data_IF_355838308982
#
_entry.id   IF_355838308982
#
_cell.length_a   1.000
_cell.length_b   1.000
_cell.length_c   1.000
_cell.angle_alpha   90.00
_cell.angle_beta   90.00
_cell.angle_gamma   90.00
#
_symmetry.space_group_name_H-M   'P 1'
#
loop_
_entity.id
_entity.type
_entity.pdbx_description
1 polymer ?
#
# COMPACT_ATOMS: atom_id res chain seq x y z
N UNK A 1 -32.46 -27.09 63.71
CA UNK A 1 -31.98 -25.54 63.24
C UNK A 1 -30.18 -25.86 62.72
N UNK A 2 -30.31 -26.00 61.58
CA UNK A 2 -29.23 -25.81 60.25
C UNK A 2 -30.08 -25.49 58.72
N UNK A 3 -29.55 -24.16 58.39
CA UNK A 3 -29.87 -23.74 57.04
C UNK A 3 -28.61 -23.59 55.86
N UNK A 4 -28.86 -23.73 55.20
CA UNK A 4 -28.01 -24.19 54.19
C UNK A 4 -27.96 -22.67 53.96
N UNK A 5 -26.83 -21.84 52.77
CA UNK A 5 -26.13 -20.78 52.36
C UNK A 5 -26.87 -20.35 51.01
N UNK A 6 -27.33 -19.64 50.75
CA UNK A 6 -27.89 -19.06 49.42
C UNK A 6 -26.65 -19.09 48.42
N UNK A 7 -26.74 -19.59 47.15
CA UNK A 7 -25.99 -19.02 46.18
C UNK A 7 -26.85 -17.91 45.27
N UNK A 8 -26.02 -17.03 45.18
CA UNK A 8 -26.40 -15.47 44.45
C UNK A 8 -25.32 -15.62 42.88
N UNK A 9 -26.41 -15.63 41.81
CA UNK A 9 -25.10 -15.87 40.48
C UNK A 9 -24.92 -14.40 39.53
N UNK A 10 -24.62 -13.69 40.30
CA UNK A 10 -24.50 -12.11 39.96
C UNK A 10 -22.75 -11.50 39.85
N UNK A 11 -22.00 -12.44 39.83
CA UNK A 11 -20.46 -11.96 39.69
C UNK A 11 -20.54 -12.30 37.95
N UNK A 12 -20.94 -11.38 37.11
CA UNK A 12 -20.11 -10.98 35.46
C UNK A 12 -18.88 -10.18 35.75
N UNK A 13 -17.71 -10.89 35.59
CA UNK A 13 -16.63 -10.17 35.36
C UNK A 13 -16.22 -8.84 34.48
N UNK A 14 -16.74 -8.29 34.80
CA UNK A 14 -16.77 -6.91 33.64
C UNK A 14 -15.53 -6.21 33.52
N UNK A 15 -14.07 -6.82 33.11
CA UNK A 15 -13.33 -6.47 32.24
C UNK A 15 -13.34 -5.47 31.21
N UNK A 16 -13.51 -4.47 31.94
CA UNK A 16 -13.40 -2.46 31.10
C UNK A 16 -12.25 -3.37 30.58
N UNK A 17 -12.00 -3.19 29.46
CA UNK A 17 -10.98 -2.61 28.63
C UNK A 17 -11.13 -1.42 28.66
N UNK A 18 -9.70 -1.69 29.45
CA UNK A 18 -9.27 0.11 29.31
C UNK A 18 -8.33 0.52 28.34
N UNK A 19 -8.54 1.24 26.78
CA UNK A 19 -8.23 1.32 25.78
C UNK A 19 -6.64 2.10 26.85
N UNK A 20 -5.30 1.35 26.26
CA UNK A 20 -4.38 1.42 27.08
C UNK A 20 -3.52 2.94 25.71
N UNK A 21 -3.36 4.25 26.23
CA UNK A 21 -3.02 5.03 25.49
C UNK A 21 -1.90 4.78 24.85
N UNK A 22 -2.02 5.08 23.39
CA UNK A 22 -0.72 4.27 22.53
C UNK A 22 0.23 5.68 22.82
N UNK A 23 1.20 5.60 22.93
CA UNK A 23 2.10 6.53 23.73
C UNK A 23 3.50 6.81 21.92
N UNK A 24 3.59 7.77 21.48
CA UNK A 24 4.88 7.65 20.48
C UNK A 24 5.59 8.86 20.58
N UNK A 25 6.77 8.13 20.34
CA UNK A 25 7.50 9.13 20.19
C UNK A 25 7.74 10.76 19.89
N UNK A 26 7.90 11.71 20.98
CA UNK A 26 8.16 13.17 20.41
C UNK A 26 9.50 13.34 19.80
N UNK A 27 10.28 12.79 19.74
CA UNK A 27 11.48 13.21 18.85
C UNK A 27 11.81 11.69 18.19
N UNK A 28 11.20 11.35 17.14
CA UNK A 28 11.43 10.01 16.38
C UNK A 28 12.70 9.46 16.07
N UNK A 29 13.12 8.26 16.24
CA UNK A 29 14.31 7.79 15.38
C UNK A 29 14.58 8.05 13.80
N UNK A 30 14.93 7.72 12.99
CA UNK A 30 14.83 8.02 11.73
C UNK A 30 14.36 6.49 11.01
N UNK A 31 13.71 6.29 10.50
CA UNK A 31 13.15 4.66 9.75
C UNK A 31 14.22 4.21 8.86
N UNK A 32 14.22 2.63 9.70
CA UNK A 32 15.50 1.59 8.75
C UNK A 32 14.85 0.82 8.41
N UNK A 33 15.84 -0.39 7.42
CA UNK A 33 15.15 -1.68 7.29
C UNK A 33 14.73 -2.61 9.24
N UNK A 34 13.80 -2.87 9.70
CA UNK A 34 14.04 -3.43 10.30
C UNK A 34 12.57 -4.31 10.41
N UNK A 35 11.84 -4.92 9.19
CA UNK A 35 11.17 -6.33 9.00
C UNK A 35 11.65 -7.39 8.09
N UNK A 36 12.84 -7.84 8.45
CA UNK A 36 13.75 -8.33 7.36
C UNK A 36 13.84 -10.22 8.11
N UNK A 37 12.77 -9.94 8.81
CA UNK A 37 12.95 -11.28 9.38
C UNK A 37 11.53 -12.20 10.41
N UNK A 38 10.71 -13.35 9.82
CA UNK A 38 9.48 -13.19 10.42
C UNK A 38 9.04 -12.79 11.90
N UNK A 39 10.14 -13.26 12.68
CA UNK A 39 10.03 -12.69 13.84
C UNK A 39 9.87 -11.10 13.99
N UNK A 40 10.37 -9.87 13.23
CA UNK A 40 10.06 -8.68 13.31
C UNK A 40 8.92 -8.50 12.64
N UNK A 41 8.73 -8.65 11.58
CA UNK A 41 7.21 -8.59 10.75
C UNK A 41 5.92 -9.24 12.37
N UNK A 42 6.28 -10.00 12.77
CA UNK A 42 5.29 -10.51 13.52
C UNK A 42 5.24 -9.51 14.61
N UNK A 43 6.01 -9.22 15.48
CA UNK A 43 6.34 -8.43 15.95
C UNK A 43 5.80 -7.01 15.95
N UNK A 44 6.04 -6.00 14.99
CA UNK A 44 5.85 -4.84 14.34
C UNK A 44 4.50 -4.71 14.68
N UNK A 45 3.74 -5.49 14.12
CA UNK A 45 1.75 -5.19 14.62
C UNK A 45 1.61 -4.89 15.87
N UNK A 46 2.32 -4.99 17.06
CA UNK A 46 2.20 -5.14 18.34
C UNK A 46 3.42 -3.69 19.00
N UNK A 47 3.97 -3.13 17.76
CA UNK A 47 4.00 -2.12 18.16
C UNK A 47 3.56 -0.68 18.27
N UNK A 48 3.47 0.14 19.14
CA UNK A 48 2.93 1.45 19.38
C UNK A 48 2.41 2.00 17.84
N UNK A 49 3.91 2.44 17.13
CA UNK A 49 3.33 3.25 15.63
C UNK A 49 2.85 2.39 14.99
N UNK A 50 2.69 1.02 14.58
CA UNK A 50 1.55 0.48 14.06
C UNK A 50 0.03 0.14 14.50
N UNK A 51 0.12 0.16 15.23
CA UNK A 51 -1.16 0.03 16.62
C UNK A 51 -1.74 1.82 16.35
N UNK A 52 -1.02 2.70 16.24
CA UNK A 52 -1.57 4.14 16.37
C UNK A 52 -1.69 4.14 14.53
N UNK A 53 -0.75 3.61 14.10
CA UNK A 53 -1.28 3.59 12.15
C UNK A 53 -2.26 3.09 11.43
N UNK A 54 -2.39 1.90 12.26
CA UNK A 54 -3.72 0.89 11.87
C UNK A 54 -5.12 1.96 12.12
N UNK A 55 -4.80 1.98 13.91
CA UNK A 55 -6.08 2.84 14.64
C UNK A 55 -6.95 4.11 12.96
N UNK A 56 -5.60 4.63 12.96
CA UNK A 56 -5.48 5.77 11.44
C UNK A 56 -6.57 5.20 10.29
N UNK A 57 -5.78 4.31 10.08
CA UNK A 57 -6.56 3.70 8.58
C UNK A 57 -8.10 3.25 9.01
N UNK A 58 -8.50 2.69 10.26
CA UNK A 58 -10.03 2.21 10.82
C UNK A 58 -10.79 3.35 10.71
N UNK A 59 -10.07 4.37 11.10
CA UNK A 59 -10.73 5.86 11.34
C UNK A 59 -10.80 6.67 10.18
N UNK A 60 -10.16 6.17 9.44
CA UNK A 60 -10.43 6.74 7.66
C UNK A 60 -11.43 5.77 7.21
N UNK A 61 -11.09 4.34 7.57
CA UNK A 61 -12.63 4.15 6.76
C UNK A 61 -13.90 4.09 7.71
N UNK A 62 -14.00 4.34 8.70
CA UNK A 62 -15.34 4.42 9.33
C UNK A 62 -15.63 6.09 8.73
N UNK A 63 -14.94 7.51 8.65
CA UNK A 63 -15.36 8.95 8.07
C UNK A 63 -15.33 8.35 6.81
N UNK A 64 -14.79 7.84 5.92
CA UNK A 64 -15.57 7.42 4.34
C UNK A 64 -16.33 7.52 3.82
N UNK A 65 -17.12 7.06 4.66
CA UNK A 65 -18.69 5.97 4.28
C UNK A 65 -19.32 7.29 3.62
N UNK A 66 -19.74 7.27 2.21
CA UNK A 66 -20.60 7.87 1.36
C UNK A 66 -19.94 9.00 1.35
N UNK A 67 -18.82 9.05 1.27
CA UNK A 67 -17.55 10.33 0.57
C UNK A 67 -17.14 9.67 -0.96
N UNK A 68 -17.44 10.79 -1.81
CA UNK A 68 -16.77 10.54 -3.30
C UNK A 68 -15.15 10.73 -3.26
N UNK A 69 -14.89 10.22 -3.75
CA UNK A 69 -13.00 10.74 -4.62
C UNK A 69 -13.44 12.55 -4.80
N UNK A 70 -12.08 13.40 -4.25
CA UNK A 70 -12.71 14.44 -4.07
C UNK A 70 -11.54 15.30 -5.51
N UNK A 71 -11.89 15.62 -6.56
CA UNK A 71 -11.19 16.10 -7.97
C UNK A 71 -11.24 18.01 -7.85
N UNK A 72 -10.13 17.88 -8.90
CA UNK A 72 -10.17 19.20 -9.29
C UNK A 72 -9.00 20.13 -8.35
N UNK A 73 -8.90 21.39 -8.77
CA UNK A 73 -7.97 22.05 -7.82
C UNK A 73 -8.58 22.34 -6.25
N UNK A 74 -7.55 22.29 -5.12
CA UNK A 74 -7.75 22.21 -3.74
C UNK A 74 -8.05 23.68 -3.33
N UNK A 75 -8.92 23.97 -3.08
CA UNK A 75 -9.31 24.77 -2.22
C UNK A 75 -9.68 25.77 -0.56
N UNK A 76 -8.68 23.94 -0.09
CA UNK A 76 -8.90 24.32 1.52
C UNK A 76 -7.11 25.12 2.03
N UNK A 77 -7.07 25.08 3.20
CA UNK A 77 -6.26 26.12 3.69
C UNK A 77 -5.11 24.90 3.95
N UNK A 78 -5.13 24.42 3.92
CA UNK A 78 -3.78 23.24 4.57
C UNK A 78 -2.38 23.28 3.17
N UNK A 79 -1.59 23.56 4.02
CA UNK A 79 -0.51 23.77 2.97
C UNK A 79 0.13 22.37 2.74
N UNK A 80 0.16 21.80 3.81
CA UNK A 80 0.51 20.47 3.27
C UNK A 80 0.14 19.28 2.62
N UNK A 81 -1.27 19.31 2.22
CA UNK A 81 -1.88 18.97 1.00
C UNK A 81 -1.95 19.84 -0.17
N UNK A 82 -2.08 20.83 -0.31
CA UNK A 82 -1.29 21.68 -1.31
C UNK A 82 0.59 21.00 -2.10
N UNK A 83 1.31 21.08 -1.14
CA UNK A 83 2.64 20.54 -1.61
C UNK A 83 2.60 18.92 -1.78
N UNK A 84 1.93 18.33 -0.80
CA UNK A 84 1.90 16.90 -1.51
C UNK A 84 1.08 16.94 -2.61
N UNK A 85 -0.23 17.83 -3.41
CA UNK A 85 -0.63 17.69 -4.48
C UNK A 85 0.38 18.12 -5.98
N UNK A 86 1.16 19.18 -5.18
CA UNK A 86 1.83 19.76 -6.33
C UNK A 86 2.86 18.24 -6.81
N UNK A 87 3.96 18.16 -5.51
CA UNK A 87 4.53 16.75 -5.99
C UNK A 87 4.02 15.72 -6.56
N UNK A 88 2.92 15.71 -6.36
CA UNK A 88 2.32 14.54 -7.30
C UNK A 88 2.39 14.91 -8.69
N UNK A 89 1.74 15.99 -9.00
CA UNK A 89 1.56 16.82 -10.19
C UNK A 89 3.02 17.18 -10.96
N UNK A 90 4.14 17.63 -9.98
CA UNK A 90 5.40 17.56 -11.30
C UNK A 90 6.01 16.31 -11.29
N UNK A 91 5.70 15.15 -9.98
CA UNK A 91 5.79 14.00 -10.34
C UNK A 91 5.54 13.25 -11.75
N UNK A 92 4.12 13.20 -11.78
CA UNK A 92 3.41 13.34 -13.60
C UNK A 92 4.11 14.04 -14.55
N UNK A 93 4.63 15.58 -14.72
CA UNK A 93 4.96 15.89 -15.34
C UNK A 93 6.44 15.66 -15.90
N UNK A 94 7.28 15.17 -14.58
CA UNK A 94 8.60 13.74 -14.66
C UNK A 94 8.49 13.03 -15.86
N UNK A 95 7.42 12.38 -15.98
CA UNK A 95 7.34 11.00 -16.99
C UNK A 95 7.35 11.55 -18.17
N UNK A 96 7.38 12.96 -18.51
CA UNK A 96 7.42 13.77 -19.88
C UNK A 96 8.83 13.97 -20.56
N UNK A 97 9.94 14.20 -19.15
CA UNK A 97 11.08 14.80 -19.31
C UNK A 97 11.47 12.92 -19.39
N UNK A 98 11.01 11.95 -18.82
CA UNK A 98 11.96 10.47 -19.41
C UNK A 98 11.45 9.87 -20.12
N UNK A 99 11.55 9.94 -21.50
CA UNK A 99 10.63 9.07 -22.38
C UNK A 99 11.26 7.26 -22.60
N UNK A 100 10.53 6.67 -23.16
CA UNK A 100 10.42 5.18 -23.13
C UNK A 100 11.91 4.81 -23.75
N UNK A 101 13.00 4.25 -23.14
CA UNK A 101 14.16 4.03 -23.87
C UNK A 101 13.73 2.55 -25.14
N UNK A 102 14.31 2.60 -26.67
CA UNK A 102 14.19 1.10 -27.04
C UNK A 102 15.03 0.12 -26.24
N UNK A 103 14.19 -0.85 -26.92
CA UNK A 103 14.91 -1.75 -25.95
C UNK A 103 15.12 -2.99 -26.83
N UNK A 104 15.64 -3.51 -27.45
CA UNK A 104 15.75 -4.96 -28.22
C UNK A 104 15.30 -6.35 -27.37
N UNK A 105 16.38 -6.52 -26.58
CA UNK A 105 16.04 -7.75 -25.64
C UNK A 105 15.83 -8.01 -24.54
N UNK A 106 14.55 -6.90 -24.19
CA UNK A 106 13.91 -6.68 -22.73
C UNK A 106 12.65 -6.81 -23.02
N UNK A 107 11.93 -7.55 -22.80
CA UNK A 107 10.66 -7.87 -22.90
C UNK A 107 9.50 -7.63 -21.94
N UNK A 108 10.46 -6.95 -20.10
CA UNK A 108 9.41 -6.86 -18.91
C UNK A 108 10.31 -5.41 -18.48
N UNK A 109 9.68 -4.74 -18.25
CA UNK A 109 10.40 -3.20 -17.10
C UNK A 109 11.42 -2.50 -18.26
N UNK A 110 10.75 -1.48 -18.50
CA UNK A 110 11.64 -0.11 -19.69
C UNK A 110 12.67 0.02 -18.69
N UNK A 111 13.98 0.18 -19.25
CA UNK A 111 15.15 1.00 -18.44
C UNK A 111 15.12 2.48 -18.27
N UNK A 112 14.44 2.67 -18.78
CA UNK A 112 13.82 4.66 -18.75
C UNK A 112 13.53 4.55 -16.84
N UNK A 113 12.74 4.08 -16.74
CA UNK A 113 12.32 4.01 -15.25
C UNK A 113 13.46 4.21 -14.23
N UNK A 114 14.50 3.61 -14.50
CA UNK A 114 15.75 4.31 -13.52
C UNK A 114 15.75 5.47 -13.23
N UNK A 115 15.89 6.12 -14.59
CA UNK A 115 16.08 7.30 -14.90
C UNK A 115 15.31 8.14 -14.02
N UNK A 116 14.16 8.03 -14.40
CA UNK A 116 12.59 8.69 -13.21
C UNK A 116 13.10 8.62 -12.28
N UNK A 117 13.03 7.32 -11.61
CA UNK A 117 13.31 7.10 -9.99
C UNK A 117 14.76 8.09 -9.71
N UNK A 118 15.43 7.93 -10.59
CA UNK A 118 17.06 8.69 -10.11
C UNK A 118 16.60 10.42 -10.01
N UNK A 119 15.71 10.53 -10.94
CA UNK A 119 15.32 11.76 -11.14
C UNK A 119 14.47 12.50 -9.87
N UNK A 120 13.42 11.70 -9.17
CA UNK A 120 13.07 11.70 -8.09
C UNK A 120 13.76 11.96 -6.92
N UNK A 121 14.53 10.93 -7.04
CA UNK A 121 15.53 10.73 -5.15
C UNK A 121 16.18 12.10 -5.59
N UNK A 122 16.63 12.86 -6.65
CA UNK A 122 17.41 13.81 -6.81
C UNK A 122 15.81 15.34 -6.62
N UNK A 123 14.94 15.44 -7.11
CA UNK A 123 14.36 16.02 -6.83
C UNK A 123 13.40 16.87 -5.75
N UNK A 124 12.41 15.56 -5.41
CA UNK A 124 11.57 15.52 -4.56
C UNK A 124 11.58 16.09 -3.41
N UNK A 125 13.42 16.16 -2.46
CA UNK A 125 13.43 16.63 -1.12
C UNK A 125 13.60 18.09 -1.25
N UNK A 126 13.57 18.98 -2.47
CA UNK A 126 13.60 19.88 -2.61
C UNK A 126 12.43 20.81 -3.11
N UNK A 127 11.07 19.90 -3.02
CA UNK A 127 9.63 20.21 -3.07
C UNK A 127 9.52 20.57 -1.82
N UNK A 128 10.11 20.32 -0.24
CA UNK A 128 9.41 20.35 0.58
C UNK A 128 9.76 21.58 1.51
N UNK A 129 9.63 22.65 1.19
CA UNK A 129 10.94 23.73 1.55
C UNK A 129 10.31 24.73 2.38
N UNK A 130 8.15 24.55 2.23
CA UNK A 130 7.82 25.63 3.25
C UNK A 130 8.31 25.02 4.74
N UNK A 131 8.42 26.69 5.70
CA UNK A 131 8.81 27.15 6.98
C UNK A 131 7.57 26.35 8.07
N UNK A 132 6.44 25.81 7.56
CA UNK A 132 5.34 25.40 8.06
C UNK A 132 5.75 23.89 8.29
N UNK A 133 6.60 23.13 7.86
CA UNK A 133 6.78 21.76 7.96
C UNK A 133 8.00 21.67 9.41
N UNK A 134 7.61 20.83 10.19
CA UNK A 134 7.71 20.55 11.02
C UNK A 134 9.28 19.85 10.99
N UNK A 135 9.91 20.54 11.82
CA UNK A 135 11.16 19.57 11.70
C UNK A 135 11.75 18.29 11.84
N UNK A 136 10.74 17.53 12.39
CA UNK A 136 10.79 16.29 12.78
C UNK A 136 10.25 15.11 11.49
N UNK A 137 9.76 15.91 10.74
CA UNK A 137 8.83 15.39 9.37
C UNK A 137 9.43 14.59 8.51
N UNK A 138 10.50 15.69 7.76
CA UNK A 138 11.23 15.23 6.82
C UNK A 138 11.76 13.81 6.73
N UNK A 139 13.04 14.19 8.04
CA UNK A 139 13.75 12.57 8.23
C UNK A 139 12.88 11.46 8.43
N UNK A 140 11.80 11.54 8.89
CA UNK A 140 10.42 10.78 8.75
C UNK A 140 9.67 10.01 7.49
N UNK A 141 9.77 11.37 6.53
CA UNK A 141 9.07 11.15 5.47
C UNK A 141 9.56 10.42 4.10
N UNK A 142 10.65 11.26 3.86
CA UNK A 142 11.63 10.88 2.87
C UNK A 142 12.42 9.74 2.97
N UNK A 143 12.62 8.60 3.75
CA UNK A 143 12.66 7.46 4.03
C UNK A 143 11.59 6.33 3.42
N UNK A 144 10.68 7.14 3.87
CA UNK A 144 9.09 6.08 3.09
C UNK A 144 8.98 6.20 2.03
N UNK A 145 9.23 7.54 1.42
CA UNK A 145 8.94 7.54 -0.13
C UNK A 145 10.21 7.22 -1.19
N UNK A 146 11.46 7.73 -0.57
CA UNK A 146 12.59 7.32 -1.23
C UNK A 146 13.16 5.78 -0.98
N UNK A 147 13.79 5.97 0.07
CA UNK A 147 14.05 4.73 0.80
C UNK A 147 13.45 3.09 0.82
N UNK A 148 12.01 3.45 0.69
CA UNK A 148 11.00 2.33 1.19
C UNK A 148 10.49 2.51 -0.74
N UNK A 149 10.79 3.18 -1.52
CA UNK A 149 10.65 2.90 -2.91
C UNK A 149 9.05 3.27 -3.13
N UNK A 150 8.24 4.49 -2.59
CA UNK A 150 6.99 4.34 -2.72
C UNK A 150 6.38 4.38 -3.94
N UNK A 151 7.32 4.98 -5.26
CA UNK A 151 6.68 4.67 -5.98
C UNK A 151 7.79 3.46 -7.27
N UNK A 152 8.07 2.74 -6.56
CA UNK A 152 8.17 1.46 -7.40
C UNK A 152 9.51 1.27 -7.12
N UNK A 153 10.36 -0.27 -7.42
CA UNK A 153 11.94 0.04 -7.15
C UNK A 153 12.58 -0.17 -8.88
N UNK A 154 13.65 1.01 -8.65
CA UNK A 154 14.54 0.91 -9.66
C UNK A 154 15.06 0.14 -10.36
N UNK A 155 15.93 -0.76 -9.87
CA UNK A 155 16.41 -1.84 -10.06
C UNK A 155 15.54 -2.87 -10.65
N UNK A 156 14.35 -3.39 -9.55
CA UNK A 156 13.77 -4.53 -10.01
C UNK A 156 12.43 -4.04 -11.67
N UNK A 157 12.50 -2.99 -11.66
CA UNK A 157 11.68 -2.10 -12.50
C UNK A 157 10.15 -2.52 -12.02
N UNK A 158 9.65 -2.55 -10.76
CA UNK A 158 8.30 -3.28 -10.37
C UNK A 158 7.64 -2.21 -8.97
N UNK A 159 6.38 -2.30 -9.32
CA UNK A 159 5.61 -1.74 -8.07
C UNK A 159 4.67 -2.80 -7.33
N UNK A 160 4.43 -2.69 -6.52
CA UNK A 160 2.95 -3.73 -5.63
C UNK A 160 2.96 -2.90 -3.93
N UNK A 161 2.16 -3.99 -3.51
CA UNK A 161 1.57 -3.06 -2.66
C UNK A 161 2.67 -2.98 -0.92
N UNK A 162 3.69 -3.56 -1.02
CA UNK A 162 4.86 -2.66 -0.34
C UNK A 162 4.70 -0.72 -0.63
N UNK A 163 4.57 -0.74 -1.62
CA UNK A 163 5.49 0.84 -2.58
C UNK A 163 3.90 1.40 -1.72
N UNK A 164 2.76 1.09 -1.93
CA UNK A 164 1.68 1.67 -1.46
C UNK A 164 1.66 1.64 -0.52
N UNK A 165 1.71 0.79 0.39
CA UNK A 165 2.02 0.67 2.25
C UNK A 165 3.01 1.93 2.14
N UNK A 166 4.03 2.20 1.67
CA UNK A 166 4.67 3.17 2.17
C UNK A 166 4.65 4.57 2.09
N UNK A 167 3.81 4.62 0.60
CA UNK A 167 3.26 5.97 0.23
C UNK A 167 1.80 6.49 1.44
N UNK A 168 1.27 5.64 1.86
CA UNK A 168 0.19 5.91 2.83
C UNK A 168 0.67 5.87 4.45
N UNK A 169 1.57 5.53 4.58
CA UNK A 169 2.32 5.25 5.60
C UNK A 169 2.93 6.68 5.77
N UNK A 170 3.60 7.55 4.64
CA UNK A 170 4.21 9.09 4.57
C UNK A 170 3.05 9.82 5.12
N UNK A 171 1.52 9.56 4.51
CA UNK A 171 0.45 10.56 4.79
C UNK A 171 0.17 10.87 6.68
N UNK A 172 0.37 9.30 6.82
CA UNK A 172 -0.06 9.27 8.33
C UNK A 172 0.98 9.51 9.14
N UNK A 173 2.04 9.83 8.61
CA UNK A 173 3.18 10.73 9.07
C UNK A 173 3.10 11.86 9.26
N UNK A 174 2.58 12.50 7.92
CA UNK A 174 1.99 13.69 8.14
C UNK A 174 1.27 14.24 8.77
N UNK A 175 0.29 13.42 9.33
CA UNK A 175 -0.84 13.58 10.45
C UNK A 175 -0.05 13.38 11.87
N UNK A 176 0.66 12.55 12.27
CA UNK A 176 1.21 12.31 13.41
C UNK A 176 1.98 13.50 13.95
N UNK A 177 2.95 13.58 12.73
CA UNK A 177 3.73 15.04 12.80
C UNK A 177 3.17 16.92 13.16
N UNK A 178 1.90 16.81 13.22
CA UNK A 178 0.87 17.70 13.15
C UNK A 178 1.22 18.92 12.34
N UNK A 179 1.65 18.30 11.15
CA UNK A 179 1.62 19.07 9.88
C UNK A 179 0.17 19.24 9.20
N UNK A 180 -0.33 17.97 8.98
CA UNK A 180 -1.64 18.00 8.31
C UNK A 180 -2.74 17.45 8.91
N UNK A 181 -4.08 17.53 9.54
CA UNK A 181 -4.99 17.12 10.22
C UNK A 181 -4.71 17.83 11.83
N UNK A 182 -5.69 17.01 12.39
CA UNK A 182 -5.53 17.42 13.86
C UNK A 182 -6.85 16.87 14.44
N UNK A 183 -7.31 17.28 15.87
CA UNK A 183 -9.06 17.06 16.55
C UNK A 183 -10.01 18.19 16.16
N UNK A 184 -11.27 18.16 15.79
CA UNK A 184 -12.40 18.05 15.13
C UNK A 184 -12.48 18.74 13.90
N UNK A 185 -12.65 20.03 13.77
CA UNK A 185 -13.06 20.15 12.17
C UNK A 185 -11.34 19.88 11.33
N UNK A 186 -10.55 19.26 11.15
CA UNK A 186 -9.18 19.61 10.50
C UNK A 186 -9.08 17.65 10.41
N UNK A 187 -9.75 16.72 11.25
CA UNK A 187 -10.30 15.62 10.87
C UNK A 187 -10.58 15.60 9.22
N UNK A 188 -11.46 16.49 8.71
CA UNK A 188 -11.50 16.30 7.04
C UNK A 188 -10.69 16.41 6.01
N UNK A 189 -9.23 17.56 6.46
CA UNK A 189 -7.93 17.26 6.00
C UNK A 189 -7.15 15.77 5.91
N UNK A 190 -7.43 15.13 6.80
CA UNK A 190 -7.10 13.59 6.74
C UNK A 190 -7.97 12.66 5.73
N UNK A 191 -9.71 12.77 5.70
CA UNK A 191 -9.81 12.26 4.73
C UNK A 191 -9.71 12.79 3.34
N UNK A 192 -8.98 14.32 3.44
CA UNK A 192 -8.54 14.28 1.45
C UNK A 192 -7.40 14.14 1.41
N UNK A 193 -6.59 13.55 2.67
CA UNK A 193 -5.37 12.38 2.26
C UNK A 193 -5.69 11.41 1.48
N UNK A 194 -6.78 11.14 1.80
CA UNK A 194 -7.47 9.36 0.98
C UNK A 194 -7.78 10.22 -0.01
N UNK A 195 -9.05 10.90 0.15
CA UNK A 195 -10.11 10.72 -1.10
C UNK A 195 -9.58 12.04 -2.20
N UNK A 196 -8.18 12.47 -1.72
CA UNK A 196 -7.69 13.62 -2.94
C UNK A 196 -6.42 13.21 -3.09
N UNK A 197 -5.56 13.05 -2.49
CA UNK A 197 -4.14 12.79 -2.08
C UNK A 197 -3.36 11.45 -2.62
N UNK A 198 -4.11 10.95 -2.05
CA UNK A 198 -4.14 9.13 -2.35
C UNK A 198 -4.70 9.09 -3.85
N UNK A 199 -5.70 9.63 -3.99
CA UNK A 199 -6.70 9.08 -5.58
C UNK A 199 -5.61 9.88 -6.64
N UNK A 200 -4.84 11.04 -6.44
CA UNK A 200 -3.98 11.49 -7.67
C UNK A 200 -2.85 10.51 -7.35
N UNK A 201 -2.17 10.33 -6.03
CA UNK A 201 -1.33 8.93 -6.04
C UNK A 201 -1.67 7.93 -7.17
N UNK A 202 -2.76 7.37 -6.67
CA UNK A 202 -3.04 5.88 -7.86
C UNK A 202 -2.76 6.59 -9.45
N UNK A 203 -3.55 7.76 -9.41
CA UNK A 203 -3.33 8.03 -11.18
C UNK A 203 -1.89 8.43 -11.74
N UNK A 204 -0.71 8.47 -10.70
CA UNK A 204 0.61 8.68 -10.76
C UNK A 204 1.31 7.46 -11.06
N UNK A 205 1.06 6.32 -10.30
CA UNK A 205 1.41 5.19 -10.42
C UNK A 205 0.76 4.10 -11.71
N UNK A 206 -0.35 4.80 -12.11
CA UNK A 206 -1.05 4.27 -12.77
C UNK A 206 -0.31 4.37 -14.83
N UNK A 207 -0.10 5.19 -14.39
CA UNK A 207 0.69 6.35 -15.69
C UNK A 207 2.15 5.34 -15.61
N UNK A 208 2.85 5.32 -14.31
CA UNK A 208 4.35 4.73 -14.43
C UNK A 208 4.19 3.16 -14.61
N UNK A 209 3.19 2.51 -14.17
CA UNK A 209 2.88 1.21 -14.20
C UNK A 209 2.82 0.83 -16.53
N UNK A 210 2.07 1.54 -17.04
CA UNK A 210 2.20 2.03 -18.05
C UNK A 210 3.01 2.40 -19.08
N UNK A 211 3.46 3.62 -18.53
CA UNK A 211 5.14 4.44 -19.04
C UNK A 211 5.97 3.20 -19.52
N UNK A 212 6.31 2.96 -18.35
CA UNK A 212 7.58 2.21 -18.07
C UNK A 212 7.33 0.37 -18.11
N UNK A 213 5.88 0.24 -18.47
CA UNK A 213 6.13 -1.48 -18.27
C UNK A 213 5.87 -1.93 -17.09
N UNK A 214 5.64 -1.36 -15.79
CA UNK A 214 6.74 -2.21 -14.47
C UNK A 214 6.07 -3.50 -14.15
N UNK A 215 7.00 -4.20 -13.77
CA UNK A 215 5.91 -5.94 -12.98
C UNK A 215 5.62 -5.94 -11.86
N UNK A 216 4.13 -6.66 -11.49
CA UNK A 216 4.22 -6.58 -10.55
C UNK A 216 4.98 -7.30 -9.34
N UNK A 217 5.07 -6.55 -8.26
CA UNK A 217 5.99 -6.42 -7.29
C UNK A 217 5.56 -7.86 -5.79
N UNK A 218 5.93 -9.00 -5.97
CA UNK A 218 5.42 -10.05 -5.03
C UNK A 218 3.79 -10.00 -5.65
N UNK A 219 3.65 -10.34 -6.62
CA UNK A 219 2.07 -10.72 -6.92
C UNK A 219 2.32 -12.31 -6.36
N UNK A 220 1.01 -12.51 -5.77
CA UNK A 220 0.45 -14.06 -5.42
C UNK A 220 -0.34 -14.97 -6.82
N UNK A 221 0.41 -13.93 -8.10
CA UNK A 221 -0.34 -14.04 -9.78
C UNK A 221 -1.72 -14.26 -9.33
N UNK A 222 -2.81 -15.08 -9.90
CA UNK A 222 -4.55 -15.14 -10.18
C UNK A 222 -4.58 -15.09 -8.40
N UNK A 223 -4.51 -15.77 -7.23
CA UNK A 223 -4.16 -15.96 -5.77
C UNK A 223 -4.24 -14.13 -5.18
N UNK A 224 -4.05 -13.38 -5.82
CA UNK A 224 -3.51 -12.15 -5.29
C UNK A 224 -5.27 -10.92 -5.49
N UNK A 225 -5.38 -10.18 -4.32
CA UNK A 225 -6.36 -9.24 -4.76
C UNK A 225 -6.30 -8.54 -5.78
N UNK A 226 -5.29 -7.85 -6.42
CA UNK A 226 -4.42 -7.38 -7.39
C UNK A 226 -3.11 -7.42 -7.82
N UNK A 227 -2.62 -7.04 -8.65
CA UNK A 227 -1.66 -7.44 -9.23
C UNK A 227 -0.14 -6.05 -8.45
N UNK A 228 -1.09 -4.75 -8.10
CA UNK A 228 -0.66 -3.96 -7.96
C UNK A 228 -0.44 -2.99 -6.62
N UNK A 229 -2.01 -3.35 -6.20
CA UNK A 229 -2.09 -2.45 -5.46
C UNK A 229 -3.66 -3.00 -4.06
N UNK A 230 -3.57 -2.36 -2.69
CA UNK A 230 -5.08 -3.10 -1.73
C UNK A 230 -5.99 -2.12 -1.04
N UNK A 231 -5.11 -1.02 -0.70
CA UNK A 231 -5.58 -0.22 -0.05
C UNK A 231 -6.75 0.67 -0.78
N UNK A 232 -6.91 0.87 -1.77
CA UNK A 232 -8.03 1.91 -2.43
C UNK A 232 -9.39 0.83 -2.28
N UNK A 233 -9.12 -0.53 -2.46
CA UNK A 233 -10.49 -1.46 -2.53
C UNK A 233 -10.56 -1.52 -1.10
N UNK A 234 -9.57 -1.13 -0.10
CA UNK A 234 -9.84 -0.85 1.58
C UNK A 234 -10.88 0.17 2.09
N UNK A 235 -10.37 1.45 1.07
CA UNK A 235 -10.77 2.63 1.20
C UNK A 235 -11.95 2.76 0.69
N UNK A 236 -12.11 2.31 -0.57
CA UNK A 236 -13.42 2.49 -1.78
C UNK A 236 -14.79 1.79 -1.12
N UNK A 237 -14.21 0.22 -0.87
CA UNK A 237 -15.16 -0.31 -0.41
C UNK A 237 -15.82 0.22 1.32
N UNK A 238 -15.19 0.80 1.88
CA UNK A 238 -15.63 1.83 3.13
C UNK A 238 -16.43 2.60 2.43
N UNK A 239 -15.93 3.33 1.54
CA UNK A 239 -16.97 4.90 0.65
C UNK A 239 -18.02 3.68 0.51
N UNK A 240 -18.65 2.75 -0.03
CA UNK A 240 -19.53 2.19 -0.84
C UNK A 240 -20.36 1.61 0.54
N UNK A 241 -19.82 1.56 2.11
CA UNK A 241 -21.12 0.94 2.66
C UNK A 241 -22.17 2.26 3.07
N UNK A 242 -23.53 1.07 3.04
CA UNK A 242 -24.34 1.59 2.55
C UNK A 242 -24.87 2.44 1.59
N UNK A 243 -23.95 2.58 0.70
CA UNK A 243 -24.10 3.02 -0.75
C UNK A 243 -24.96 2.76 -1.61
N UNK A 244 -25.11 3.46 -2.81
CA UNK A 244 -26.32 2.54 -3.36
C UNK A 244 -25.89 1.84 -4.68
N UNK A 245 -24.65 1.53 -4.97
CA UNK A 245 -23.52 0.89 -5.87
C UNK A 245 -23.39 -0.45 -5.22
N UNK A 246 -23.53 -1.36 -5.66
CA UNK A 246 -23.45 -3.13 -5.37
C UNK A 246 -22.00 -3.49 -6.22
N UNK A 247 -21.43 -4.10 -5.42
CA UNK A 247 -20.13 -5.02 -5.99
C UNK A 247 -20.26 -5.53 -7.48
N UNK A 248 -21.65 -5.68 -7.77
CA UNK A 248 -21.52 -5.99 -9.07
C UNK A 248 -21.44 -4.71 -10.10
N UNK A 249 -22.31 -3.69 -9.71
CA UNK A 249 -22.65 -2.38 -10.41
C UNK A 249 -21.16 -1.65 -10.31
N UNK A 250 -20.15 -1.89 -9.22
CA UNK A 250 -18.84 -1.15 -9.70
C UNK A 250 -17.88 -2.29 -10.64
N UNK A 251 -18.21 -3.77 -10.81
CA UNK A 251 -17.35 -4.46 -11.63
C UNK A 251 -17.73 -3.69 -13.08
N UNK A 252 -19.17 -3.97 -13.24
CA UNK A 252 -20.24 -3.55 -14.23
C UNK A 252 -19.33 -2.20 -14.99
N UNK A 253 -19.66 -1.25 -13.90
CA UNK A 253 -19.45 0.11 -14.45
C UNK A 253 -17.66 0.23 -14.64
N UNK A 254 -16.69 -0.14 -14.37
CA UNK A 254 -15.33 -0.16 -14.51
C UNK A 254 -15.18 -1.15 -15.63
N UNK A 255 -15.73 -2.15 -15.97
CA UNK A 255 -15.51 -2.82 -17.77
C UNK A 255 -16.48 -2.44 -18.30
N UNK A 256 -17.58 -1.04 -18.47
CA UNK A 256 -18.15 -0.75 -19.22
C UNK A 256 -17.16 -0.67 -20.63
N UNK A 257 -17.90 -0.15 -21.85
CA UNK A 257 -17.00 0.09 -23.46
C UNK A 257 -17.13 1.50 -23.20
N UNK A 258 -17.64 2.47 -22.87
CA UNK A 258 -17.84 3.91 -22.73
C UNK A 258 -16.63 4.43 -21.46
N UNK A 259 -16.38 3.64 -20.76
CA UNK A 259 -14.80 3.71 -19.76
C UNK A 259 -13.48 3.72 -20.80
N UNK A 260 -13.64 2.81 -21.79
CA UNK A 260 -12.17 2.21 -22.46
C UNK A 260 -12.25 2.97 -23.73
N UNK A 261 -12.65 3.79 -23.96
CA UNK A 261 -13.08 4.38 -25.17
C UNK A 261 -12.03 6.56 -25.00
N UNK A 262 -13.03 6.42 -23.64
CA UNK A 262 -12.99 8.03 -23.20
C UNK A 262 -11.98 8.87 -22.45
N UNK A 263 -11.40 9.23 -22.17
CA UNK A 263 -10.05 9.46 -21.79
C UNK A 263 -10.91 10.25 -20.46
N UNK A 264 -11.55 10.90 -20.34
CA UNK A 264 -12.39 11.17 -19.27
C UNK A 264 -13.34 10.42 -17.87
N UNK A 265 -13.28 8.90 -18.65
CA UNK A 265 -13.81 8.06 -18.23
C UNK A 265 -13.84 7.84 -16.52
N UNK A 266 -12.32 7.94 -16.28
CA UNK A 266 -12.12 8.06 -14.31
C UNK A 266 -12.37 9.16 -13.57
N UNK A 267 -13.20 10.03 -14.35
CA UNK A 267 -13.61 11.31 -14.03
C UNK A 267 -14.93 11.22 -13.49
N UNK A 268 -15.67 10.10 -13.80
CA UNK A 268 -17.08 9.81 -13.74
C UNK A 268 -17.11 8.94 -12.50
N UNK A 269 -16.18 8.22 -11.92
CA UNK A 269 -15.72 7.49 -11.03
C UNK A 269 -15.88 7.67 -9.76
N UNK A 270 -16.66 7.79 -9.01
CA UNK A 270 -16.52 8.15 -7.64
C UNK A 270 -15.33 7.81 -6.01
N UNK A 271 -15.65 6.43 -6.36
CA UNK A 271 -15.35 5.99 -5.24
C UNK A 271 -13.87 5.12 -5.70
N UNK A 272 -13.27 4.84 -4.77
CA UNK A 272 -11.42 4.52 -4.55
C UNK A 272 -11.82 3.05 -5.66
N UNK A 273 -12.79 2.16 -5.14
CA UNK A 273 -12.71 0.59 -5.56
C UNK A 273 -13.19 0.37 -7.41
N UNK A 274 -14.14 1.20 -7.44
CA UNK A 274 -14.56 1.47 -8.69
C UNK A 274 -13.49 2.22 -9.66
N UNK A 275 -12.42 2.26 -9.17
CA UNK A 275 -11.29 3.42 -10.09
C UNK A 275 -10.20 2.29 -10.03
N UNK A 276 -10.45 1.72 -8.92
CA UNK A 276 -8.73 0.63 -9.17
C UNK A 276 -9.32 -0.37 -9.86
N UNK A 277 -10.52 -1.25 -9.67
CA UNK A 277 -11.51 -1.94 -11.14
C UNK A 277 -11.14 -1.28 -12.68
N UNK A 278 -11.39 -0.01 -12.29
CA UNK A 278 -11.17 0.47 -13.85
C UNK A 278 -9.30 0.40 -14.46
N UNK A 279 -8.89 0.82 -13.60
CA UNK A 279 -7.09 1.21 -13.31
C UNK A 279 -6.77 -0.34 -14.46
N UNK A 280 -7.04 -1.63 -13.32
CA UNK A 280 -7.06 -2.96 -13.87
C UNK A 280 -7.24 -3.70 -14.83
N UNK A 281 -8.83 -2.44 -15.31
CA UNK A 281 -8.84 -3.30 -16.94
C UNK A 281 -7.95 -2.68 -18.28
N UNK A 282 -7.12 -1.84 -17.87
CA UNK A 282 -6.32 -1.03 -18.19
C UNK A 282 -5.25 -1.85 -19.11
N UNK A 283 -4.60 -2.86 -17.77
CA UNK A 283 -3.59 -3.98 -18.14
C UNK A 283 -3.76 -5.50 -18.41
N UNK A 284 -5.55 -5.33 -17.98
CA UNK A 284 -5.59 -6.65 -18.35
C UNK A 284 -6.70 -7.17 -19.72
N UNK A 285 -6.06 -7.73 -21.04
CA UNK A 285 -6.92 -7.45 -21.48
C UNK A 285 -6.68 -8.81 -22.21
N UNK A 286 -8.02 -9.15 -23.07
CA UNK A 286 -8.15 -10.71 -24.14
C UNK A 286 -8.34 -11.93 -23.26
N UNK A 287 -8.65 -11.83 -21.89
CA UNK A 287 -8.98 -12.63 -20.88
C UNK A 287 -10.85 -12.34 -20.31
N UNK A 288 -11.42 -13.18 -19.72
CA UNK A 288 -12.12 -12.85 -18.38
C UNK A 288 -12.17 -12.68 -17.59
N UNK A 289 -12.67 -11.25 -17.00
CA UNK A 289 -12.67 -11.00 -15.82
C UNK A 289 -12.58 -12.07 -14.49
N UNK A 290 -12.61 -13.05 -14.77
CA UNK A 290 -13.24 -14.01 -13.98
C UNK A 290 -11.67 -15.02 -13.71
N UNK A 291 -11.42 -15.10 -15.03
CA UNK A 291 -9.95 -15.60 -15.07
C UNK A 291 -8.47 -15.07 -14.72
N UNK A 292 -8.24 -13.70 -14.75
CA UNK A 292 -7.34 -12.66 -14.84
C UNK A 292 -7.17 -12.58 -13.10
N UNK A 293 -8.47 -12.25 -12.83
CA UNK A 293 -8.61 -11.59 -11.34
C UNK A 293 -10.35 -12.17 -10.38
N UNK A 294 -9.98 -13.47 -10.51
CA UNK A 294 -11.39 -14.40 -9.48
C UNK A 294 -11.24 -13.73 -8.39
N UNK A 295 -10.49 -13.82 -7.72
CA UNK A 295 -10.52 -12.69 -6.52
C UNK A 295 -11.40 -11.51 -6.48
N UNK A 296 -11.13 -10.93 -6.86
CA UNK A 296 -12.02 -9.92 -7.36
C UNK A 296 -13.24 -10.28 -7.82
N UNK A 297 -13.73 -10.86 -8.76
CA UNK A 297 -14.73 -11.27 -8.96
C UNK A 297 -15.01 -12.18 -8.30
N UNK A 298 -14.74 -12.96 -7.26
CA UNK A 298 -15.79 -13.37 -6.33
C UNK A 298 -16.04 -12.18 -5.60
N UNK A 299 -15.66 -11.04 -5.16
CA UNK A 299 -16.36 -10.25 -4.59
C UNK A 299 -17.23 -9.71 -4.93
N UNK A 300 -17.20 -9.78 -6.57
CA UNK A 300 -18.27 -9.26 -7.08
C UNK A 300 -19.94 -9.53 -6.94
N UNK A 301 -19.74 -10.93 -7.18
CA UNK A 301 -21.07 -11.55 -6.36
C UNK A 301 -21.23 -11.76 -5.33
N UNK A 302 -20.78 -11.09 -4.40
CA UNK A 302 -21.04 -10.66 -2.63
C UNK A 302 -22.35 -9.72 -2.54
N UNK A 303 -23.11 -9.76 -1.81
CA UNK A 303 -24.41 -8.79 -2.15
C UNK A 303 -24.75 -7.47 -1.31
N UNK A 304 -23.46 -7.62 -0.42
CA UNK A 304 -23.25 -6.28 0.58
C UNK A 304 -21.74 -6.13 0.75
N UNK A 305 -21.43 -4.79 1.27
CA UNK A 305 -19.75 -4.63 1.14
C UNK A 305 -19.67 -4.76 2.55
N UNK A 306 -20.44 -4.88 3.65
CA UNK A 306 -20.10 -4.95 5.08
C UNK A 306 -19.48 -6.12 5.22
N UNK A 307 -19.50 -7.31 4.53
CA UNK A 307 -18.72 -8.74 4.65
C UNK A 307 -17.20 -8.49 4.03
N UNK A 308 -17.37 -7.45 2.56
CA UNK A 308 -16.19 -7.24 1.52
C UNK A 308 -14.91 -6.48 2.89
N UNK A 309 -15.71 -5.61 2.92
CA UNK A 309 -15.03 -4.45 4.01
C UNK A 309 -14.41 -5.32 5.22
N UNK A 310 -14.77 -6.12 5.84
CA UNK A 310 -14.74 -7.07 6.90
C UNK A 310 -13.39 -7.92 6.50
N UNK A 311 -13.78 -8.66 5.19
CA UNK A 311 -13.10 -9.42 4.49
C UNK A 311 -11.64 -8.60 4.29
N UNK A 312 -11.09 -7.37 3.03
CA UNK A 312 -10.48 -7.03 3.18
C UNK A 312 -9.47 -6.12 4.44
N UNK A 313 -10.28 -5.69 5.53
CA UNK A 313 -9.25 -5.67 6.89
C UNK A 313 -8.87 -6.76 7.44
N UNK A 314 -8.91 -7.95 7.40
CA UNK A 314 -8.43 -9.25 7.52
C UNK A 314 -7.60 -9.46 7.00
N UNK A 315 -8.04 -9.60 5.66
CA UNK A 315 -7.13 -9.45 4.37
C UNK A 315 -5.62 -8.88 4.03
N UNK A 316 -6.05 -7.31 4.47
CA UNK A 316 -4.57 -6.35 4.90
C UNK A 316 -3.30 -7.11 5.94
N UNK A 317 -3.78 -7.40 6.69
CA UNK A 317 -3.68 -7.78 8.26
C UNK A 317 -2.38 -8.84 7.68
N UNK A 318 -3.25 -9.70 6.94
CA UNK A 318 -2.16 -11.30 6.60
C UNK A 318 -1.48 -11.00 5.21
N UNK A 319 -2.14 -10.45 4.57
CA UNK A 319 -1.11 -10.91 2.82
C UNK A 319 -0.43 -9.46 2.88
N UNK A 320 -0.92 -8.13 3.49
CA UNK A 320 0.01 -7.32 3.35
C UNK A 320 0.98 -7.23 4.25
N UNK A 321 0.43 -6.57 5.32
CA UNK A 321 1.26 -6.00 6.38
C UNK A 321 2.31 -6.98 7.50
N UNK A 322 1.16 -8.36 7.49
CA UNK A 322 1.88 -9.38 8.09
C UNK A 322 2.73 -10.35 6.75
N UNK A 323 3.07 -9.91 6.20
CA UNK A 323 3.89 -10.63 5.18
C UNK A 323 4.80 -10.05 4.48
N UNK A 324 5.89 -10.71 5.18
CA UNK A 324 7.70 -10.59 5.06
C UNK A 324 7.95 -9.77 3.49
N UNK A 325 7.64 -10.91 2.47
CA UNK A 325 7.70 -10.92 1.59
C UNK A 325 7.30 -9.47 0.95
N UNK A 326 6.66 -8.67 1.28
CA UNK A 326 5.67 -7.36 0.96
C UNK A 326 6.68 -6.38 1.37
N UNK A 327 6.69 -6.39 3.10
CA UNK A 327 6.86 -5.55 4.21
C UNK A 327 8.41 -4.97 4.33
N UNK A 328 9.42 -6.05 4.18
CA UNK A 328 10.99 -6.27 4.28
C UNK A 328 11.58 -5.56 3.46
N UNK A 329 11.02 -4.38 2.35
CA UNK A 329 11.64 -3.59 2.11
C UNK A 329 11.53 -2.00 2.86
N UNK A 330 10.50 -1.83 3.38
CA UNK A 330 10.42 -0.66 4.32
C UNK A 330 11.13 -0.15 5.55
N UNK A 331 11.12 0.96 5.16
CA UNK A 331 12.37 1.67 6.40
C UNK A 331 11.47 2.24 7.51
N UNK A 332 11.40 1.61 8.11
CA UNK A 332 10.17 1.61 9.24
C UNK A 332 11.41 2.48 10.79
N UNK A 333 10.53 3.24 10.96
CA UNK A 333 11.23 3.84 12.96
C UNK A 333 10.43 4.56 13.29
N UNK A 334 10.43 5.55 14.37
CA UNK A 334 10.31 6.95 14.93
C UNK A 334 8.68 6.38 15.15
N UNK A 335 7.79 7.20 14.79
CA UNK A 335 6.19 7.03 15.04
C UNK A 335 5.91 5.82 14.14
N UNK A 336 6.11 4.98 13.20
CA UNK A 336 5.60 3.99 12.74
C UNK A 336 5.91 2.57 13.42
N UNK A 337 6.77 2.63 14.59
CA UNK A 337 7.00 1.82 15.28
C UNK A 337 6.75 2.36 17.12
N UNK A 338 7.99 3.20 17.52
CA UNK A 338 7.55 3.50 19.18
C UNK A 338 9.19 3.74 19.23
N UNK A 339 9.45 3.77 20.25
CA UNK A 339 10.86 4.18 21.02
C UNK A 339 11.32 2.74 20.88
N UNK A 340 11.23 1.92 21.55
CA UNK A 340 11.92 0.19 21.26
C UNK A 340 12.39 -0.20 20.10
N UNK A 341 12.74 0.30 19.39
CA UNK A 341 12.99 -0.01 18.02
C UNK A 341 14.16 -1.52 18.28
N UNK A 342 14.21 -2.93 17.29
CA UNK A 342 14.77 -3.97 17.23
C UNK A 342 16.20 -3.56 16.81
N UNK A 343 17.17 -4.01 17.29
CA UNK A 343 18.58 -3.62 17.02
C UNK A 343 18.93 -3.83 15.35
N UNK A 344 19.28 -2.51 14.60
CA UNK A 344 19.70 -2.94 13.22
C UNK A 344 20.60 -4.14 12.65
N UNK A 345 19.75 -4.66 11.53
CA UNK A 345 21.04 -5.33 11.21
C UNK A 345 21.83 -4.05 10.11
N UNK A 346 22.72 -3.66 10.36
CA UNK A 346 23.79 -2.84 9.62
C UNK A 346 24.24 -4.03 8.74
N UNK A 347 23.71 -4.32 7.50
CA UNK A 347 24.41 -4.99 5.97
C UNK A 347 25.72 -4.42 6.06
N UNK A 348 26.51 -4.89 6.75
CA UNK A 348 28.35 -4.56 6.87
C UNK A 348 29.00 -4.26 5.53
N UNK A 349 28.73 -2.81 4.98
CA UNK A 349 29.69 -2.59 4.05
C UNK A 349 30.87 -3.37 3.35
N UNK A 350 31.08 -4.46 2.72
CA UNK A 350 32.15 -4.88 2.08
C UNK A 350 33.71 -3.96 2.10
N UNK A 351 34.05 -3.80 3.34
CA UNK A 351 35.63 -3.32 3.10
C UNK A 351 36.62 -4.49 3.33
N UNK A 352 36.77 -5.21 2.20
CA UNK A 352 37.90 -6.47 2.18
C UNK A 352 38.85 -6.23 1.43
N UNK A 353 40.08 -5.36 1.67
CA UNK A 353 41.28 -5.08 1.56
C UNK A 353 41.85 -6.40 1.16
N UNK A 354 42.49 -7.11 -0.20
CA UNK A 354 42.72 -7.81 -1.17
C UNK A 354 43.63 -8.93 -0.10
N UNK A 355 44.15 -10.09 -0.34
CA UNK A 355 44.98 -11.12 -0.60
C UNK A 355 44.59 -11.71 -1.89
N UNK A 356 45.83 -12.41 -2.66
CA UNK A 356 45.16 -12.81 -3.32
C UNK A 356 45.66 -14.49 -3.22
N UNK A 357 45.11 -15.12 -4.23
CA UNK A 357 45.63 -16.78 -4.43
C UNK A 357 44.60 -17.65 -5.91
N UNK A 358 45.54 -17.69 -7.15
CA UNK A 358 45.00 -18.58 -8.28
C UNK A 358 44.82 -19.80 -7.64
N UNK A 359 43.31 -19.91 -8.75
CA UNK A 359 43.71 -21.60 -9.12
C UNK A 359 42.16 -22.10 -9.97
N UNK A 360 42.29 -22.26 -11.33
CA UNK A 360 41.18 -22.46 -12.31
C UNK A 360 40.69 -24.25 -11.49
N UNK A 361 39.47 -24.38 -12.79
CA UNK A 361 38.83 -25.47 -12.58
C UNK A 361 37.27 -25.44 -13.50
N UNK A 362 37.71 -25.58 -14.24
CA UNK A 362 36.26 -25.27 -16.12
C UNK A 362 35.69 -26.75 -15.48
N UNK A 363 34.40 -26.33 -15.24
CA UNK A 363 33.40 -27.78 -15.94
C UNK A 363 31.89 -27.25 -15.92
N UNK A 364 31.77 -27.46 -17.14
CA UNK A 364 30.26 -28.00 -18.11
C UNK A 364 29.62 -28.55 -17.44
N UNK A 365 27.96 -28.36 -17.04
CA UNK A 365 27.33 -29.37 -16.73
C UNK A 365 26.24 -29.33 -17.78
N UNK A 366 26.09 -29.99 -18.56
CA UNK A 366 24.99 -29.99 -19.58
C UNK A 366 22.87 -30.24 -18.98
N UNK A 367 22.25 -29.85 -19.76
CA UNK A 367 21.00 -30.46 -19.94
C UNK A 367 20.74 -31.57 -19.26
N UNK A 368 20.13 -31.61 -18.59
CA UNK A 368 18.85 -32.52 -18.46
C UNK A 368 17.89 -32.91 -18.41
N UNK A 369 16.68 -33.37 -19.85
CA UNK A 369 15.41 -33.18 -20.17
C UNK A 369 15.34 -34.55 -19.28
N UNK A 370 13.72 -34.31 -18.86
CA UNK A 370 12.53 -35.82 -18.46
C UNK A 370 11.24 -34.87 -17.41
N UNK A 371 10.31 -35.20 -17.57
CA UNK A 371 9.41 -35.96 -18.19
C UNK A 371 8.14 -35.99 -17.54
N UNK A 372 7.49 -36.14 -18.25
CA UNK A 372 5.62 -35.92 -18.03
C UNK A 372 5.32 -36.46 -16.99
N UNK A 373 4.22 -36.29 -15.85
CA UNK A 373 3.37 -36.71 -14.80
C UNK A 373 2.35 -35.84 -14.43
N UNK A 374 1.18 -36.14 -15.23
CA UNK A 374 -0.09 -35.39 -15.18
C UNK A 374 -0.81 -35.75 -13.38
N UNK A 375 -1.08 -35.07 -12.86
CA UNK A 375 -1.88 -34.77 -11.23
C UNK A 375 -3.04 -34.45 -11.19
N UNK A 376 -4.05 -35.07 -10.50
CA UNK A 376 -5.30 -34.77 -10.70
C UNK A 376 -5.29 -33.82 -9.82
N UNK A 377 -6.90 -32.73 -9.94
CA UNK A 377 -7.17 -31.86 -9.42
C UNK A 377 -7.92 -32.16 -8.70
N UNK A 378 -7.73 -31.25 -7.05
CA UNK A 378 -8.55 -31.34 -6.12
C UNK A 378 -8.77 -29.97 -5.37
N UNK A 379 -9.59 -28.95 -5.26
CA UNK A 379 -9.73 -28.01 -5.25
C UNK A 379 -9.38 -27.56 -3.80
N UNK A 380 -8.63 -26.60 -3.43
CA UNK A 380 -8.09 -26.30 -1.95
C UNK A 380 -8.87 -25.23 -2.27
N UNK A 381 -10.05 -24.94 -1.33
CA UNK A 381 -10.68 -23.49 -0.73
C UNK A 381 -9.71 -22.85 0.24
N UNK A 382 -9.59 -21.76 0.09
CA UNK A 382 -8.70 -20.60 0.82
C UNK A 382 -9.15 -20.70 2.19
N UNK A 383 -8.47 -20.45 3.35
CA UNK A 383 -9.08 -20.68 4.60
C UNK A 383 -9.67 -19.54 5.16
N UNK A 384 -9.92 -18.58 4.51
CA UNK A 384 -10.28 -17.08 5.25
C UNK A 384 -12.04 -16.48 4.66
N UNK A 385 -12.35 -17.81 3.65
CA UNK A 385 -13.91 -17.34 3.20
C UNK A 385 -14.62 -18.57 4.06
N UNK A 386 -14.94 -17.86 5.82
CA UNK A 386 -15.85 -18.15 6.61
C UNK A 386 -16.59 -17.32 7.11
#
# INVERSE_FOLDING_TARGET
>A
MTTQPHYDPTQKNGESSRSQAIYLPANPAPPRQCLTTDSAVAQWHTSPGFQAFWGWIKRRCERLKGKEILRGEYQGDSQGIRTLLDMLDKMIGWIEEVPIQPQSNQRFGNLAFRSYIKLVEERLPSLFTSSAIPPTLLPQLLPLFLNSHAFGHPVRIDYGTGHELAFVMGLYVCVISGWIGGQGDKEEEEDELILRVFARYLDLMTLLQKTYRLEPAGSHGVWGLDDYCFLPYLFGSAQLLDGPLSPTQCLSQASSSSYRSNSTAAQEIKDLYTLSLYHLTLFKSGAAFSEHSPLLWSLSQMKDWVKIQGGLRKMFMAEVAGKKVVVQGLWVGGWLYGEEMPEGVERGGVTGRGVGGMNGGSTSITAGVGGSGRVMDVGTKAPWAR
#
